data_IF_716461600438
#
_entry.id   IF_716461600438
#
_cell.length_a   1.000
_cell.length_b   1.000
_cell.length_c   1.000
_cell.angle_alpha   90.00
_cell.angle_beta   90.00
_cell.angle_gamma   90.00
#
_symmetry.space_group_name_H-M   'P 1'
#
loop_
_entity.id
_entity.type
_entity.pdbx_description
1 polymer ?
#
# COMPACT_ATOMS: atom_id res chain seq x y z
N UNK A 1 -1.25 7.54 14.69
CA UNK A 1 0.10 6.90 14.50
C UNK A 1 0.54 6.54 13.05
N UNK A 2 0.39 4.90 12.74
CA UNK A 2 0.55 4.34 11.76
C UNK A 2 -0.25 4.54 10.21
N UNK A 3 -1.47 4.90 10.38
CA UNK A 3 -2.37 4.91 9.60
C UNK A 3 -1.91 6.62 9.21
N UNK A 4 -1.76 7.25 10.13
CA UNK A 4 -1.41 8.98 9.86
C UNK A 4 -0.03 8.46 9.17
N UNK A 5 0.61 8.31 9.31
CA UNK A 5 2.43 8.04 9.11
C UNK A 5 2.16 7.77 7.05
N UNK A 6 1.47 6.22 7.07
CA UNK A 6 0.73 5.62 6.08
C UNK A 6 0.54 6.58 4.91
N UNK A 7 -0.18 7.39 5.30
CA UNK A 7 -1.93 8.36 4.78
C UNK A 7 -0.73 9.45 3.95
N UNK A 8 0.22 9.80 5.26
CA UNK A 8 1.25 11.19 5.00
C UNK A 8 2.01 10.43 3.04
N UNK A 9 2.50 9.16 3.21
CA UNK A 9 3.40 9.36 2.30
C UNK A 9 2.60 8.76 1.09
N UNK A 10 1.40 7.80 1.39
CA UNK A 10 0.07 7.61 -0.15
C UNK A 10 -0.14 9.74 -0.56
N UNK A 11 -0.73 10.11 0.36
CA UNK A 11 -0.99 11.77 0.13
C UNK A 11 0.32 12.28 -1.00
N UNK A 12 1.32 12.13 -0.49
CA UNK A 12 2.21 12.81 -1.07
C UNK A 12 2.72 12.63 -2.27
N UNK A 13 2.85 11.02 -2.61
CA UNK A 13 2.63 10.41 -4.00
C UNK A 13 1.36 10.31 -5.15
N UNK A 14 0.57 11.04 -4.54
CA UNK A 14 -0.82 11.48 -5.17
C UNK A 14 -1.50 10.09 -5.42
N UNK A 15 -1.66 9.45 -4.29
CA UNK A 15 -2.68 7.88 -4.56
C UNK A 15 -4.04 8.38 -3.93
N UNK A 16 -5.17 8.12 -4.51
CA UNK A 16 -6.75 8.76 -4.09
C UNK A 16 -7.46 8.09 -3.10
N UNK A 17 -6.39 6.32 -2.94
CA UNK A 17 -7.19 5.68 -1.82
C UNK A 17 -5.92 5.97 -0.78
N UNK A 18 -6.80 6.05 0.60
CA UNK A 18 -5.92 6.33 1.57
C UNK A 18 -6.65 5.27 2.77
N UNK A 19 -5.73 4.89 3.79
CA UNK A 19 -6.09 3.98 4.68
C UNK A 19 -7.23 4.46 5.50
N UNK A 20 -8.17 3.56 5.45
CA UNK A 20 -9.54 3.62 6.86
C UNK A 20 -9.28 3.17 8.04
N UNK A 21 -8.78 1.94 7.77
CA UNK A 21 -8.19 0.74 8.37
C UNK A 21 -7.33 -0.18 8.24
N UNK A 22 -6.25 -0.10 9.19
CA UNK A 22 -4.95 -0.55 8.59
C UNK A 22 -4.62 -1.86 8.45
N UNK A 23 -6.07 -2.90 9.62
CA UNK A 23 -6.11 -3.88 9.30
C UNK A 23 -6.69 -4.69 8.20
N UNK A 24 -7.55 -4.13 7.47
CA UNK A 24 -8.29 -4.25 6.41
C UNK A 24 -7.82 -3.43 5.08
N UNK A 25 -7.17 -2.70 5.04
CA UNK A 25 -7.11 -2.02 3.57
C UNK A 25 -5.40 -2.58 3.44
N UNK A 26 -4.32 -3.22 4.16
CA UNK A 26 -3.43 -3.68 3.64
C UNK A 26 -3.51 -5.22 3.56
N UNK A 27 -4.48 -5.94 3.64
CA UNK A 27 -5.04 -7.63 3.64
C UNK A 27 -4.20 -7.56 2.34
N UNK A 28 -4.24 -7.31 0.82
CA UNK A 28 -3.90 -7.77 -0.17
C UNK A 28 -2.68 -7.55 -0.52
N UNK A 29 -2.33 -6.71 0.58
CA UNK A 29 -0.46 -6.10 0.09
C UNK A 29 -0.23 -5.50 -0.97
N UNK A 30 -1.20 -5.00 -1.88
CA UNK A 30 -0.52 -4.24 -2.58
C UNK A 30 -0.64 -2.71 -2.06
N UNK A 31 -1.17 -2.04 -1.04
CA UNK A 31 -1.52 -0.80 -0.10
C UNK A 31 -0.04 -0.64 0.46
N UNK A 32 0.67 -1.84 1.03
CA UNK A 32 1.20 -2.26 1.55
C UNK A 32 2.68 -1.78 0.90
N UNK A 33 2.40 -3.06 -0.06
CA UNK A 33 3.62 -2.23 -1.20
C UNK A 33 3.79 -0.90 -1.74
N UNK A 34 2.51 -0.46 -1.80
CA UNK A 34 3.00 0.77 -2.35
C UNK A 34 3.57 2.00 -1.43
N UNK A 35 3.00 1.95 -0.01
CA UNK A 35 3.67 2.55 0.69
C UNK A 35 5.49 2.37 0.98
N UNK A 36 5.70 1.16 0.87
CA UNK A 36 6.95 0.69 0.89
C UNK A 36 7.78 1.08 -0.46
N UNK A 37 7.48 1.41 -1.39
CA UNK A 37 7.69 1.81 -2.69
C UNK A 37 7.84 3.57 -2.34
N UNK A 38 7.01 4.12 -1.83
CA UNK A 38 7.25 5.83 -1.64
C UNK A 38 8.12 6.22 -0.55
N UNK A 39 8.41 4.91 0.75
CA UNK A 39 9.31 5.35 2.06
C UNK A 39 10.44 4.96 1.37
N UNK A 40 10.61 3.77 0.76
CA UNK A 40 11.94 3.74 -0.13
C UNK A 40 12.59 4.21 -1.66
N UNK A 41 11.67 4.58 -1.99
CA UNK A 41 12.26 5.57 -2.97
C UNK A 41 12.71 4.60 -3.92
N UNK A 42 11.81 3.25 -4.26
CA UNK A 42 12.52 1.84 -5.26
C UNK A 42 11.07 1.72 -5.82
N UNK A 43 11.22 0.91 -6.97
CA UNK A 43 10.40 0.57 -7.42
C UNK A 43 10.38 -1.10 -7.13
N UNK A 44 9.33 -1.64 -7.01
CA UNK A 44 9.21 -3.63 -6.59
C UNK A 44 8.47 -4.11 -8.06
N UNK A 45 9.55 -4.46 -8.67
CA UNK A 45 8.97 -5.36 -10.08
C UNK A 45 8.19 -6.38 -9.41
N UNK A 46 8.07 -7.05 -8.72
CA UNK A 46 6.85 -8.63 -8.57
C UNK A 46 6.00 -8.06 -7.69
N UNK A 47 5.05 -7.27 -7.76
CA UNK A 47 3.70 -6.65 -7.14
C UNK A 47 2.55 -7.50 -8.13
N UNK A 48 2.09 -8.40 -7.43
CA UNK A 48 0.45 -8.17 -8.15
C UNK A 48 -0.33 -7.25 -7.87
N UNK A 49 -0.63 -6.45 -8.83
CA UNK A 49 -1.50 -5.25 -8.57
C UNK A 49 -3.24 -5.17 -8.37
N UNK A 50 -3.51 -6.40 -8.59
CA UNK A 50 -4.70 -7.11 -8.91
C UNK A 50 -5.26 -8.72 -8.32
N UNK A 51 -4.88 -9.26 -6.71
CA UNK A 51 -4.94 -10.54 -6.46
C UNK A 51 -6.15 -10.53 -6.62
N UNK A 52 -6.78 -11.81 -7.10
CA UNK A 52 -7.82 -12.56 -7.03
C UNK A 52 -8.60 -13.18 -6.29
N UNK A 53 -7.24 -13.88 -5.11
CA UNK A 53 -7.77 -15.32 -4.33
C UNK A 53 -6.52 -14.96 -3.64
N UNK A 54 -6.52 -15.92 -2.34
CA UNK A 54 -6.12 -15.74 -0.86
C UNK A 54 -4.16 -16.47 -1.58
N UNK A 55 -4.10 -17.40 -2.47
CA UNK A 55 -3.05 -17.42 -3.10
C UNK A 55 -2.38 -16.48 -4.05
N UNK A 56 -2.60 -15.43 -4.49
CA UNK A 56 -2.08 -14.38 -4.87
C UNK A 56 -1.77 -12.61 -4.13
N UNK A 57 -2.12 -13.24 -3.02
CA UNK A 57 -1.77 -11.89 -1.99
C UNK A 57 -0.80 -11.63 -0.86
#
# INVERSE_FOLDING_TARGET
IYTDWANHYLAKSGHKRLIKDLQQDVTDGVLLAEIIQVVANEKIEDINGCPKNRSQM
#
